data_IF_352324509709
#
_entry.id   IF_352324509709
#
_cell.length_a   1.000
_cell.length_b   1.000
_cell.length_c   1.000
_cell.angle_alpha   90.00
_cell.angle_beta   90.00
_cell.angle_gamma   90.00
#
_symmetry.space_group_name_H-M   'P 1'
#
loop_
_entity.id
_entity.type
_entity.pdbx_description
1 polymer ?
#
# COMPACT_ATOMS: atom_id res chain seq x y z
N UNK A 1 40.48 7.95 -26.86
CA UNK A 1 40.93 6.53 -25.82
C UNK A 1 39.66 5.98 -25.34
N UNK A 2 40.02 4.78 -25.08
CA UNK A 2 38.86 3.98 -24.52
C UNK A 2 38.93 3.55 -23.16
N UNK A 3 37.82 3.95 -22.36
CA UNK A 3 37.92 3.44 -20.98
C UNK A 3 37.77 2.14 -20.35
N UNK A 4 38.90 1.58 -19.83
CA UNK A 4 38.54 0.31 -19.35
C UNK A 4 38.62 -0.22 -18.24
N UNK A 5 38.33 -1.56 -18.62
CA UNK A 5 37.78 -1.89 -16.86
C UNK A 5 38.95 -1.77 -15.57
N UNK A 6 40.04 -1.89 -16.00
CA UNK A 6 41.02 -1.36 -15.42
C UNK A 6 40.99 0.10 -14.80
N UNK A 7 40.83 1.00 -16.07
CA UNK A 7 40.94 2.19 -15.37
C UNK A 7 40.07 2.57 -14.57
N UNK A 8 38.65 1.82 -14.29
CA UNK A 8 37.86 1.83 -13.15
C UNK A 8 38.31 1.71 -11.80
N UNK A 9 39.20 0.31 -12.02
CA UNK A 9 39.41 -0.35 -10.43
C UNK A 9 40.53 0.57 -10.07
N UNK A 10 41.33 1.29 -10.51
CA UNK A 10 42.89 2.17 -10.72
C UNK A 10 41.81 3.62 -10.49
N UNK A 11 40.48 3.61 -10.74
CA UNK A 11 40.16 5.54 -10.31
C UNK A 11 39.69 4.60 -8.77
N UNK A 12 39.05 3.94 -8.55
CA UNK A 12 38.38 3.49 -6.91
C UNK A 12 39.61 3.06 -6.26
N UNK A 13 40.59 2.96 -6.43
CA UNK A 13 41.66 2.40 -5.73
C UNK A 13 42.10 4.15 -5.38
N UNK A 14 42.06 5.31 -6.64
CA UNK A 14 42.51 6.67 -6.22
C UNK A 14 41.64 7.32 -4.99
N UNK A 15 40.58 7.13 -5.25
CA UNK A 15 39.17 7.64 -4.25
C UNK A 15 39.53 7.04 -2.97
N UNK A 16 39.85 5.66 -2.74
CA UNK A 16 40.34 5.72 -1.20
C UNK A 16 41.24 6.15 -1.07
N UNK A 17 42.55 6.17 -1.57
CA UNK A 17 43.67 6.75 -0.98
C UNK A 17 43.29 8.83 -1.11
N UNK A 18 42.51 8.89 -1.74
CA UNK A 18 42.17 10.63 -1.64
C UNK A 18 40.84 11.20 -1.04
N UNK A 19 40.64 11.03 0.19
CA UNK A 19 39.75 11.57 0.64
C UNK A 19 38.73 12.69 0.05
N UNK A 20 39.67 13.59 -0.35
CA UNK A 20 39.30 15.09 -0.99
C UNK A 20 38.41 14.57 -2.62
N UNK A 21 38.87 13.63 -2.91
CA UNK A 21 38.56 12.85 -4.34
C UNK A 21 37.24 12.96 -4.17
N UNK A 22 36.87 11.85 -2.93
CA UNK A 22 35.57 11.39 -2.55
C UNK A 22 34.63 12.22 -2.52
N UNK A 23 34.95 13.65 -1.57
CA UNK A 23 33.78 14.33 -1.85
C UNK A 23 33.92 15.29 -3.01
N UNK A 24 34.87 15.15 -4.20
CA UNK A 24 34.46 16.12 -5.16
C UNK A 24 33.45 15.49 -5.99
N UNK A 25 33.86 13.96 -6.48
CA UNK A 25 33.09 13.26 -7.01
C UNK A 25 31.56 13.07 -6.57
N UNK A 26 31.62 13.08 -5.11
CA UNK A 26 30.47 12.87 -4.11
C UNK A 26 29.50 14.19 -4.59
N UNK A 27 30.51 15.29 -4.41
CA UNK A 27 29.22 16.84 -5.04
C UNK A 27 29.17 16.49 -6.24
N UNK A 28 29.42 15.98 -7.42
CA UNK A 28 29.45 15.75 -8.54
C UNK A 28 28.28 14.89 -8.58
N UNK A 29 28.23 13.68 -8.55
CA UNK A 29 27.22 12.37 -8.64
C UNK A 29 25.87 13.16 -7.38
N UNK A 30 26.12 13.23 -6.16
CA UNK A 30 25.38 13.64 -5.33
C UNK A 30 24.43 14.93 -5.12
N UNK A 31 23.93 15.15 -6.68
CA UNK A 31 22.66 16.54 -7.16
C UNK A 31 21.38 16.26 -6.17
N UNK A 32 21.51 17.48 -5.84
CA UNK A 32 19.53 17.48 -4.88
C UNK A 32 18.64 16.55 -5.12
N UNK A 33 18.58 16.13 -6.17
CA UNK A 33 17.54 14.98 -6.47
C UNK A 33 17.89 13.61 -5.68
N UNK A 34 19.43 13.28 -5.83
CA UNK A 34 19.91 12.21 -5.29
C UNK A 34 19.70 12.26 -3.71
N UNK A 35 20.02 13.16 -3.50
CA UNK A 35 19.95 13.67 -1.83
C UNK A 35 19.11 13.08 -1.50
N UNK A 36 17.75 14.04 -2.38
CA UNK A 36 16.16 13.88 -1.31
C UNK A 36 15.65 12.43 -1.88
N UNK A 37 15.98 11.84 -2.45
CA UNK A 37 15.36 10.45 -2.74
C UNK A 37 15.38 9.26 -1.42
N UNK A 38 16.12 9.34 -0.96
CA UNK A 38 15.87 8.55 0.64
C UNK A 38 14.53 8.99 1.21
N UNK A 39 14.50 10.12 1.56
CA UNK A 39 13.22 10.78 2.28
C UNK A 39 11.76 10.38 1.96
N UNK A 40 11.95 11.10 0.14
CA UNK A 40 11.02 10.78 -0.43
C UNK A 40 10.54 9.16 -0.42
N UNK A 41 11.41 7.50 -0.53
CA UNK A 41 11.10 6.76 -0.74
C UNK A 41 10.14 6.44 0.55
N UNK A 42 10.72 7.32 2.00
CA UNK A 42 10.31 7.02 3.57
C UNK A 42 9.06 7.52 3.39
N UNK A 43 8.75 9.04 3.11
CA UNK A 43 7.70 9.39 2.65
C UNK A 43 6.84 8.36 1.96
N UNK A 44 7.03 7.80 1.41
CA UNK A 44 6.24 7.02 -0.26
C UNK A 44 6.34 5.49 1.09
N UNK A 45 7.02 4.85 1.82
CA UNK A 45 6.94 3.80 2.44
C UNK A 45 5.59 4.02 3.75
N UNK A 46 5.51 5.31 4.42
CA UNK A 46 4.55 5.59 5.20
C UNK A 46 3.47 5.75 4.71
N UNK A 47 3.65 6.93 3.39
CA UNK A 47 1.89 6.35 2.79
C UNK A 47 1.15 5.17 2.55
N UNK A 48 2.38 4.18 1.60
CA UNK A 48 1.64 2.84 1.39
C UNK A 48 1.21 1.88 2.63
N UNK A 49 1.76 2.45 3.91
CA UNK A 49 1.73 1.57 5.23
C UNK A 49 0.04 2.23 5.95
N UNK A 50 0.18 3.72 5.40
CA UNK A 50 -1.05 3.86 5.64
C UNK A 50 -2.43 3.74 4.95
N UNK A 51 -2.08 3.63 3.95
CA UNK A 51 -3.10 3.06 2.97
C UNK A 51 -3.17 1.23 3.07
N UNK A 52 -2.49 0.45 3.21
CA UNK A 52 -2.52 -0.92 3.65
C UNK A 52 -3.73 -1.12 5.11
N UNK A 53 -2.86 -0.02 6.31
CA UNK A 53 -4.03 0.28 7.01
C UNK A 53 -5.37 0.60 6.93
N UNK A 54 -5.52 1.30 6.29
CA UNK A 54 -6.73 1.98 5.54
C UNK A 54 -7.63 1.03 4.42
N UNK A 55 -6.82 0.47 4.30
CA UNK A 55 -7.71 -1.02 3.01
C UNK A 55 -7.75 -2.44 4.32
N UNK A 56 -6.83 -3.02 5.15
CA UNK A 56 -7.73 -3.58 6.46
C UNK A 56 -8.82 -3.65 7.26
N UNK A 57 -8.86 -2.43 7.74
CA UNK A 57 -10.06 -1.69 8.39
C UNK A 57 -11.35 -1.45 7.42
N UNK A 58 -10.91 -1.43 5.70
CA UNK A 58 -12.50 -1.46 5.17
C UNK A 58 -12.89 -2.84 4.76
N UNK A 59 -11.63 -3.39 4.79
CA UNK A 59 -12.27 -5.08 4.97
C UNK A 59 -13.03 -5.68 5.27
N UNK A 60 -12.67 -5.23 7.17
CA UNK A 60 -13.45 -5.62 8.14
C UNK A 60 -14.62 -5.29 8.24
N UNK A 61 -14.71 -3.76 7.63
CA UNK A 61 -15.77 -3.09 7.54
C UNK A 61 -17.29 -3.61 6.82
N UNK A 62 -16.54 -4.14 5.47
CA UNK A 62 -17.07 -4.95 4.42
C UNK A 62 -17.83 -6.04 5.13
N UNK A 63 -16.93 -7.09 5.63
CA UNK A 63 -17.23 -8.13 6.46
C UNK A 63 -18.87 -7.96 7.24
N UNK A 64 -18.15 -6.94 8.43
CA UNK A 64 -19.55 -6.59 9.23
C UNK A 64 -20.75 -6.61 8.27
N UNK A 65 -20.62 -5.91 7.19
CA UNK A 65 -21.54 -5.63 6.80
C UNK A 65 -22.38 -6.36 5.81
N UNK A 66 -21.26 -7.11 4.95
CA UNK A 66 -22.29 -8.75 4.76
C UNK A 66 -22.71 -9.67 5.60
N UNK A 67 -22.28 -10.02 6.89
CA UNK A 67 -22.98 -10.63 8.04
C UNK A 67 -24.20 -10.24 8.08
N UNK A 68 -24.62 -8.14 8.65
CA UNK A 68 -25.65 -8.14 8.74
C UNK A 68 -26.37 -7.73 7.26
N UNK A 69 -25.82 -7.91 6.30
CA UNK A 69 -26.61 -8.21 5.03
C UNK A 69 -27.37 -9.54 5.13
N UNK A 70 -26.88 -10.40 5.30
CA UNK A 70 -27.47 -11.92 5.22
C UNK A 70 -28.51 -12.10 6.64
N UNK A 71 -28.28 -11.70 7.82
CA UNK A 71 -29.19 -11.58 8.69
C UNK A 71 -30.12 -10.63 8.32
N UNK A 72 -30.43 -10.31 7.80
CA UNK A 72 -31.75 -8.99 6.99
C UNK A 72 -32.23 -9.73 6.07
N UNK A 73 -31.69 -10.89 5.18
CA UNK A 73 -32.12 -11.48 4.09
C UNK A 73 -33.14 -12.69 4.83
N UNK A 74 -32.56 -12.92 6.26
CA UNK A 74 -33.34 -14.38 6.77
C UNK A 74 -34.20 -13.49 7.46
N UNK A 75 -34.16 -12.57 7.98
CA UNK A 75 -35.16 -11.73 8.48
C UNK A 75 -36.49 -10.83 7.61
N UNK A 76 -36.01 -10.56 6.54
CA UNK A 76 -36.90 -10.36 4.95
C UNK A 76 -37.62 -11.99 4.93
N UNK A 77 -37.46 -12.98 4.44
CA UNK A 77 -37.18 -13.95 4.46
C UNK A 77 -38.69 -14.62 5.56
N UNK A 78 -38.06 -14.25 6.61
CA UNK A 78 -39.23 -14.88 7.63
C UNK A 78 -40.41 -13.83 7.53
N UNK A 79 -40.47 -12.68 7.38
CA UNK A 79 -41.22 -11.98 7.28
C UNK A 79 -42.74 -11.78 6.22
N UNK A 80 -41.66 -12.33 4.97
CA UNK A 80 -43.05 -13.13 3.91
C UNK A 80 -43.26 -14.18 4.08
N UNK A 81 -42.69 -15.60 4.92
CA UNK A 81 -43.51 -16.42 5.31
C UNK A 81 -44.82 -16.14 6.36
N UNK A 82 -44.15 -15.14 7.56
CA UNK A 82 -45.30 -14.71 8.11
C UNK A 82 -46.54 -14.09 7.60
N UNK A 83 -46.50 -13.07 6.42
CA UNK A 83 -47.32 -12.39 5.70
C UNK A 83 -47.91 -13.43 5.03
N UNK A 84 -47.51 -14.55 4.15
CA UNK A 84 -48.28 -15.64 3.32
C UNK A 84 -49.21 -16.20 4.52
N UNK A 85 -48.74 -16.50 5.67
CA UNK A 85 -49.63 -17.34 6.59
C UNK A 85 -50.63 -16.44 7.08
N UNK A 86 -50.60 -15.21 7.39
CA UNK A 86 -51.32 -14.08 8.11
C UNK A 86 -52.50 -14.05 6.56
N UNK A 87 -52.53 -13.82 5.35
CA UNK A 87 -52.61 -13.58 4.09
C UNK A 87 -54.10 -15.02 3.92
N UNK A 88 -53.28 -16.16 4.25
CA UNK A 88 -54.14 -17.51 4.54
C UNK A 88 -54.73 -17.73 5.41
N UNK A 89 -55.05 -17.18 6.72
CA UNK A 89 -56.12 -16.85 7.78
C UNK A 89 -57.12 -16.26 7.21
N UNK A 90 -56.17 -14.75 6.62
CA UNK A 90 -57.80 -13.90 6.32
C UNK A 90 -58.86 -14.32 5.10
N UNK A 91 -57.98 -15.07 4.09
CA UNK A 91 -58.59 -15.57 3.16
C UNK A 91 -59.97 -16.78 3.65
N UNK A 92 -59.63 -17.21 4.66
CA UNK A 92 -60.44 -18.56 5.41
C UNK A 92 -61.39 -17.16 6.38
N UNK A 93 -61.30 -16.58 6.70
CA UNK A 93 -62.28 -15.80 7.72
C UNK A 93 -63.71 -15.15 6.49
#
# INVERSE_FOLDING_TARGET
MAFTVRDFHDLVRLLSEHPEWREELRALLLTPEILSMPQLLRELGEKVDRLAAAHLRAEERLSRLEERFFRLEEKVAELAEAQIRAEERLSRL
#
